data_IF_058418888371
#
_entry.id   IF_058418888371
#
_cell.length_a   1.000
_cell.length_b   1.000
_cell.length_c   1.000
_cell.angle_alpha   90.00
_cell.angle_beta   90.00
_cell.angle_gamma   90.00
#
_symmetry.space_group_name_H-M   'P 1'
#
loop_
_entity.id
_entity.type
_entity.pdbx_description
1 polymer ?
#
# COMPACT_ATOMS: atom_id res chain seq x y z
N UNK A 1 27.79 53.37 -46.01
CA UNK A 1 26.84 52.75 -45.02
C UNK A 1 26.57 51.28 -45.02
N UNK A 2 27.55 50.28 -44.44
CA UNK A 2 27.64 49.25 -45.32
C UNK A 2 26.45 47.91 -45.02
N UNK A 3 25.65 47.25 -45.98
CA UNK A 3 24.77 46.11 -46.06
C UNK A 3 25.84 44.93 -46.12
N UNK A 4 26.29 44.49 -45.25
CA UNK A 4 26.79 42.68 -45.18
C UNK A 4 26.14 41.59 -45.55
N UNK A 5 25.92 41.45 -46.74
CA UNK A 5 25.34 40.30 -47.13
C UNK A 5 25.59 39.05 -46.38
N UNK A 6 24.27 38.69 -45.72
CA UNK A 6 25.01 37.33 -45.17
C UNK A 6 24.92 36.44 -46.05
N UNK A 7 25.59 35.85 -45.98
CA UNK A 7 25.74 34.18 -47.56
C UNK A 7 24.72 33.05 -47.16
N UNK A 8 24.51 32.53 -47.72
CA UNK A 8 22.95 31.99 -47.60
C UNK A 8 23.19 30.59 -46.92
N UNK A 9 25.21 29.79 -47.28
CA UNK A 9 25.57 28.49 -46.72
C UNK A 9 25.42 29.22 -44.69
N UNK A 10 25.76 30.09 -44.45
CA UNK A 10 25.96 30.25 -43.08
C UNK A 10 24.40 30.16 -42.07
N UNK A 11 23.62 30.58 -43.02
CA UNK A 11 21.75 30.70 -42.24
C UNK A 11 21.29 29.12 -42.32
N UNK A 12 22.07 27.76 -43.40
CA UNK A 12 21.60 27.30 -43.36
C UNK A 12 22.64 26.05 -42.17
N UNK A 13 23.54 26.65 -41.95
CA UNK A 13 23.97 25.90 -41.20
C UNK A 13 23.60 26.15 -39.44
N UNK A 14 23.18 27.52 -39.09
CA UNK A 14 22.92 27.80 -37.90
C UNK A 14 21.26 26.74 -37.82
N UNK A 15 20.65 27.08 -38.93
CA UNK A 15 19.18 25.86 -38.68
C UNK A 15 19.64 24.56 -38.51
N UNK A 16 20.64 23.98 -39.04
CA UNK A 16 20.75 22.30 -38.50
C UNK A 16 21.58 22.30 -37.05
N UNK A 17 22.35 22.96 -36.67
CA UNK A 17 23.17 23.16 -35.27
C UNK A 17 21.87 23.05 -34.41
N UNK A 18 20.30 24.36 -34.62
CA UNK A 18 19.81 24.11 -33.98
C UNK A 18 18.76 23.28 -34.10
N UNK A 19 18.43 22.64 -35.11
CA UNK A 19 17.66 21.14 -35.36
C UNK A 19 18.28 20.17 -34.28
N UNK A 20 19.84 20.23 -34.04
CA UNK A 20 20.60 19.02 -34.10
C UNK A 20 20.51 19.17 -32.09
N UNK A 21 20.28 20.46 -31.85
CA UNK A 21 20.39 20.95 -30.53
C UNK A 21 18.89 20.18 -30.00
N UNK A 22 17.71 21.01 -30.82
CA UNK A 22 16.39 20.39 -29.97
C UNK A 22 16.31 18.53 -30.19
N UNK A 23 17.19 18.16 -31.15
CA UNK A 23 16.43 16.48 -31.15
C UNK A 23 17.77 16.05 -29.70
N UNK A 24 18.63 16.42 -29.79
CA UNK A 24 19.57 16.13 -28.40
C UNK A 24 19.13 16.32 -27.02
N UNK A 25 18.10 17.56 -27.29
CA UNK A 25 17.28 18.09 -25.59
C UNK A 25 15.90 17.29 -25.81
N UNK A 26 15.58 16.59 -27.06
CA UNK A 26 14.33 15.54 -27.27
C UNK A 26 14.65 14.69 -26.27
N UNK A 27 15.58 13.79 -27.01
CA UNK A 27 16.35 12.10 -26.12
C UNK A 27 16.60 12.32 -24.84
N UNK A 28 16.70 13.69 -24.17
CA UNK A 28 17.52 13.09 -22.86
C UNK A 28 15.73 12.95 -21.75
N UNK A 29 14.79 13.74 -22.15
CA UNK A 29 13.21 13.02 -21.61
C UNK A 29 12.97 12.08 -21.35
N UNK A 30 12.96 11.08 -22.51
CA UNK A 30 12.54 9.72 -23.00
C UNK A 30 13.08 8.59 -22.12
N UNK A 31 14.64 8.64 -21.17
CA UNK A 31 15.35 7.87 -20.49
C UNK A 31 14.93 8.31 -19.25
N UNK A 32 14.04 8.43 -18.56
CA UNK A 32 13.88 8.99 -17.15
C UNK A 32 13.63 7.48 -16.43
N UNK A 33 14.50 6.73 -16.07
CA UNK A 33 14.32 5.33 -15.14
C UNK A 33 13.14 5.61 -14.24
N UNK A 34 12.04 4.57 -14.33
CA UNK A 34 10.88 4.34 -13.75
C UNK A 34 11.88 3.96 -12.17
N UNK A 35 11.34 4.65 -10.97
CA UNK A 35 11.72 4.69 -9.94
C UNK A 35 11.06 3.52 -9.31
N UNK A 36 11.43 2.44 -9.54
CA UNK A 36 10.53 1.18 -9.09
C UNK A 36 10.31 1.00 -7.79
N UNK A 37 11.40 1.19 -6.98
CA UNK A 37 10.74 1.43 -5.58
C UNK A 37 9.53 2.20 -5.16
N UNK A 38 9.89 3.52 -5.43
CA UNK A 38 8.48 4.60 -5.13
C UNK A 38 7.34 3.95 -5.95
N UNK A 39 7.01 3.09 -6.71
CA UNK A 39 5.96 2.69 -7.20
C UNK A 39 5.37 1.49 -6.39
N UNK A 40 6.69 0.41 -6.30
CA UNK A 40 6.16 -0.52 -5.16
C UNK A 40 5.90 -0.11 -4.01
N UNK A 41 6.01 0.81 -3.24
CA UNK A 41 6.12 1.86 -1.99
C UNK A 41 4.16 2.10 -1.82
N UNK A 42 4.27 2.87 -3.27
CA UNK A 42 2.76 3.22 -3.47
C UNK A 42 1.50 2.28 -3.36
N UNK A 43 2.49 1.62 -4.54
CA UNK A 43 1.26 0.50 -4.24
C UNK A 43 1.02 -0.77 -3.30
N UNK A 44 2.13 -0.92 -2.50
CA UNK A 44 1.83 -1.58 -1.16
C UNK A 44 0.92 -0.57 -0.05
N UNK A 45 1.12 0.87 -0.52
CA UNK A 45 0.22 1.40 0.88
C UNK A 45 -1.12 1.47 0.27
N UNK A 46 -1.49 1.86 -0.86
CA UNK A 46 -2.91 1.61 -1.43
C UNK A 46 -3.28 0.30 -1.12
N UNK A 47 -2.65 -0.91 -1.54
CA UNK A 47 -2.83 -2.06 -1.27
C UNK A 47 -2.29 -2.62 -0.35
N UNK A 48 -2.26 -2.82 0.96
CA UNK A 48 -1.22 -3.37 2.33
C UNK A 48 -1.40 -4.88 1.97
N UNK A 49 -0.16 -5.68 2.02
CA UNK A 49 -0.36 -6.69 2.49
C UNK A 49 -0.79 -7.48 3.96
N UNK A 50 -1.06 -8.58 3.83
CA UNK A 50 -1.59 -9.15 4.79
C UNK A 50 -0.92 -9.46 5.99
N UNK A 51 1.06 -9.49 5.75
CA UNK A 51 1.33 -9.13 7.06
C UNK A 51 1.68 -7.65 7.14
N UNK A 52 0.95 -6.65 7.08
CA UNK A 52 0.80 -4.99 7.38
C UNK A 52 -0.54 -5.26 8.02
N UNK A 53 -1.66 -5.92 8.30
CA UNK A 53 -2.66 -5.83 8.86
C UNK A 53 -2.78 -6.14 10.29
N UNK A 54 -4.03 -5.38 10.98
CA UNK A 54 -3.51 -5.75 12.79
C UNK A 54 -4.31 -6.89 12.89
N UNK A 55 -3.38 -7.29 14.31
CA UNK A 55 -4.16 -8.05 15.12
C UNK A 55 -4.61 -7.71 16.26
N UNK A 56 -5.34 -8.83 16.96
CA UNK A 56 -6.12 -8.21 17.82
C UNK A 56 -6.26 -8.78 19.27
N UNK A 57 -5.52 -8.69 20.48
CA UNK A 57 -6.25 -9.70 22.15
C UNK A 57 -7.79 -9.90 22.30
N UNK A 58 -8.16 -11.02 21.79
CA UNK A 58 -8.99 -11.57 21.67
C UNK A 58 -9.68 -12.56 22.98
N UNK A 59 -10.13 -11.52 24.31
CA UNK A 59 -9.95 -12.63 25.60
C UNK A 59 -11.16 -13.03 25.53
N UNK A 60 -11.54 -14.66 25.99
CA UNK A 60 -12.50 -15.08 26.13
C UNK A 60 -13.25 -15.06 27.82
N UNK A 61 -13.85 -14.63 27.85
CA UNK A 61 -14.43 -13.95 29.55
C UNK A 61 -15.12 -14.56 30.41
N UNK A 62 -14.15 -15.47 31.50
CA UNK A 62 -14.57 -15.98 32.25
C UNK A 62 -15.73 -17.07 31.79
N UNK A 63 -15.46 -18.16 31.02
CA UNK A 63 -16.28 -19.39 30.35
C UNK A 63 -17.54 -18.42 29.06
N UNK A 64 -17.89 -17.54 29.28
CA UNK A 64 -18.95 -16.60 28.38
C UNK A 64 -18.74 -17.07 27.15
N UNK A 65 -18.92 -18.39 26.23
CA UNK A 65 -18.02 -18.54 24.94
C UNK A 65 -18.99 -19.25 24.68
N UNK A 66 -19.20 -19.18 23.02
CA UNK A 66 -20.26 -19.93 21.81
C UNK A 66 -19.50 -20.22 20.89
N UNK A 67 -19.91 -21.26 20.26
CA UNK A 67 -19.04 -21.66 18.95
C UNK A 67 -19.92 -20.76 18.16
N UNK A 68 -21.26 -20.01 18.03
CA UNK A 68 -22.22 -19.02 17.39
C UNK A 68 -21.52 -17.97 17.34
N UNK A 69 -21.05 -16.86 18.62
CA UNK A 69 -19.82 -16.41 18.67
C UNK A 69 -18.98 -15.92 18.28
N UNK A 70 -17.89 -17.40 18.36
CA UNK A 70 -16.67 -17.34 17.62
C UNK A 70 -17.15 -16.97 16.32
N UNK A 71 -17.45 -18.06 15.20
CA UNK A 71 -18.20 -17.87 14.11
C UNK A 71 -18.50 -16.14 13.77
N UNK A 72 -19.28 -15.79 14.42
CA UNK A 72 -19.61 -13.87 14.39
C UNK A 72 -18.59 -13.66 14.25
N UNK A 73 -17.71 -13.63 15.33
CA UNK A 73 -16.18 -12.99 15.72
C UNK A 73 -15.63 -13.28 14.02
N UNK A 74 -15.48 -14.38 13.99
CA UNK A 74 -14.40 -14.32 13.19
C UNK A 74 -14.84 -13.84 11.62
N UNK A 75 -15.79 -14.32 11.57
CA UNK A 75 -16.67 -13.65 10.30
C UNK A 75 -16.27 -11.96 10.40
N UNK A 76 -16.44 -11.04 11.52
CA UNK A 76 -16.38 -9.91 11.16
C UNK A 76 -15.23 -9.60 11.29
N UNK A 77 -14.09 -9.83 11.81
CA UNK A 77 -12.68 -9.91 11.88
C UNK A 77 -12.23 -9.80 10.78
N UNK A 78 -12.65 -11.03 9.64
CA UNK A 78 -12.49 -11.29 8.46
C UNK A 78 -13.25 -10.34 7.26
N UNK A 79 -14.77 -9.21 8.13
CA UNK A 79 -14.90 -8.20 6.84
C UNK A 79 -14.56 -7.18 7.28
N UNK A 80 -13.41 -6.92 7.98
CA UNK A 80 -13.27 -5.74 8.58
C UNK A 80 -11.90 -5.39 8.45
N UNK A 81 -10.47 -6.66 8.04
CA UNK A 81 -9.36 -6.88 8.09
C UNK A 81 -8.41 -6.62 8.99
N UNK A 82 -9.03 -7.65 10.16
CA UNK A 82 -7.95 -7.96 10.98
C UNK A 82 -7.58 -9.27 10.28
N UNK A 83 -6.19 -9.27 10.71
CA UNK A 83 -5.30 -10.56 9.96
C UNK A 83 -5.62 -11.88 10.75
N UNK A 84 -5.53 -11.37 12.41
CA UNK A 84 -5.34 -12.91 13.34
C UNK A 84 -5.65 -12.17 14.86
N UNK A 85 -5.28 -13.01 15.36
CA UNK A 85 -5.88 -13.04 17.18
C UNK A 85 -4.75 -13.40 17.96
N UNK A 86 -4.66 -12.91 19.83
CA UNK A 86 -4.29 -13.94 20.31
C UNK A 86 -5.51 -14.12 21.60
N UNK A 87 -5.88 -15.54 21.16
CA UNK A 87 -6.72 -15.73 22.02
C UNK A 87 -6.00 -16.21 23.93
N UNK A 88 -7.04 -16.06 24.94
CA UNK A 88 -6.53 -15.68 26.13
C UNK A 88 -8.04 -16.59 26.72
N UNK A 89 -7.96 -17.05 27.80
CA UNK A 89 -8.97 -17.65 28.77
C UNK A 89 -8.68 -16.88 29.54
N UNK A 90 -9.67 -15.62 30.17
CA UNK A 90 -9.42 -14.67 31.17
C UNK A 90 -10.47 -15.34 32.43
N UNK A 91 -9.78 -15.64 33.75
CA UNK A 91 -11.17 -15.60 34.64
C UNK A 91 -11.30 -14.88 35.21
N UNK A 92 -11.46 -13.83 34.75
CA UNK A 92 -11.62 -12.38 35.35
C UNK A 92 -13.49 -12.55 36.01
N UNK A 93 -13.99 -11.91 37.08
CA UNK A 93 -15.02 -11.88 37.63
C UNK A 93 -15.75 -10.99 36.78
N UNK A 94 -16.66 -11.69 35.85
CA UNK A 94 -17.76 -11.25 34.94
C UNK A 94 -19.31 -11.94 35.17
N UNK A 95 -20.40 -11.31 34.87
CA UNK A 95 -21.63 -11.19 34.55
C UNK A 95 -21.73 -12.93 33.71
N UNK A 96 -22.20 -14.26 33.93
CA UNK A 96 -22.86 -14.76 33.27
C UNK A 96 -24.06 -14.84 32.72
N UNK A 97 -23.33 -15.00 30.90
CA UNK A 97 -24.35 -14.31 29.66
C UNK A 97 -24.90 -15.28 28.61
N UNK A 98 -24.18 -16.64 28.96
CA UNK A 98 -24.54 -18.31 28.34
C UNK A 98 -25.30 -19.14 29.28
N UNK A 99 -26.26 -20.11 28.74
CA UNK A 99 -26.75 -20.88 29.58
C UNK A 99 -25.28 -21.69 30.18
N UNK A 100 -24.66 -22.20 29.85
CA UNK A 100 -23.60 -22.92 30.50
C UNK A 100 -22.18 -21.94 30.51
N UNK A 101 -21.63 -22.15 31.31
CA UNK A 101 -19.81 -21.78 30.86
C UNK A 101 -18.86 -22.65 30.69
N UNK A 102 -18.15 -22.27 29.84
CA UNK A 102 -16.65 -23.45 29.15
C UNK A 102 -15.88 -23.00 30.09
N UNK A 103 -15.23 -24.28 30.83
CA UNK A 103 -14.37 -24.12 31.47
C UNK A 103 -13.08 -24.66 31.04
N UNK A 104 -11.80 -24.05 31.15
CA UNK A 104 -10.60 -24.39 30.28
C UNK A 104 -10.32 -25.65 30.81
N UNK A 105 -9.75 -26.22 29.41
CA UNK A 105 -9.31 -27.44 29.85
C UNK A 105 -10.41 -29.14 29.82
N UNK A 106 -12.04 -28.59 30.02
CA UNK A 106 -12.46 -29.63 30.05
C UNK A 106 -13.72 -30.86 28.91
#
# INVERSE_FOLDING_TARGET
MVYRLKTPGTQKVFLYVLIGTIISLAAINCSRPSDTTKDQLEAGFLNPPDEARPRVWWHWMNGNITKEGIRADLEWMRRVGIRGFQNFDAALATPQIVEKRLVYMT
#
